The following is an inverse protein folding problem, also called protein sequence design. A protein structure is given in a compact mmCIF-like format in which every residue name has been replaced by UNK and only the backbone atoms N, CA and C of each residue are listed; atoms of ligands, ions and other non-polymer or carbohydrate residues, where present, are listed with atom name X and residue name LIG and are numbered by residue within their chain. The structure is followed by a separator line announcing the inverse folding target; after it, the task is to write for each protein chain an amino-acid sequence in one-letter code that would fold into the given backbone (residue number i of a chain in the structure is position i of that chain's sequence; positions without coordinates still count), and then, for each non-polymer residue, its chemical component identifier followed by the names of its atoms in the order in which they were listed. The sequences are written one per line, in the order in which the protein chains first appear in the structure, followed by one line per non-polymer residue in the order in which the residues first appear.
data_IF_495368222567
#
_entry.id   IF_495368222567
#
_cell.length_a   1.000
_cell.length_b   1.000
_cell.length_c   1.000
_cell.angle_alpha   90.00
_cell.angle_beta   90.00
_cell.angle_gamma   90.00
#
_symmetry.space_group_name_H-M   'P 1'
#
loop_
_entity.id
_entity.type
_entity.pdbx_description
1 polymer ?
#
# COMPACT_ATOMS: atom_id res chain seq x y z
N UNK A 1 35.10 -0.62 2.20
CA UNK A 1 33.96 -2.16 1.86
C UNK A 1 32.69 -1.52 1.48
N UNK A 2 32.33 -1.48 0.25
CA UNK A 2 31.17 -0.96 -0.39
C UNK A 2 30.05 -1.75 -0.18
N UNK A 3 28.61 -1.43 0.77
CA UNK A 3 27.76 -2.87 0.88
C UNK A 3 27.37 -2.22 -0.65
N UNK A 4 26.42 -3.39 -0.99
CA UNK A 4 25.46 -3.80 -2.19
C UNK A 4 24.50 -3.02 -1.73
N UNK A 5 23.44 -2.48 -2.65
CA UNK A 5 22.40 -1.44 -2.55
C UNK A 5 21.49 -2.63 -2.39
N UNK A 6 20.51 -2.96 -1.08
CA UNK A 6 19.52 -3.40 -0.84
C UNK A 6 18.96 -3.78 -2.12
N UNK A 7 18.02 -4.57 -2.23
CA UNK A 7 17.44 -5.19 -3.61
C UNK A 7 15.87 -4.33 -3.79
N UNK A 8 15.76 -4.27 -2.31
CA UNK A 8 14.10 -2.99 -2.73
C UNK A 8 14.03 -1.80 -2.42
N UNK A 9 15.71 -0.94 -3.33
CA UNK A 9 15.71 0.15 -3.78
C UNK A 9 15.73 0.65 -4.74
N UNK A 10 14.94 1.18 -5.36
CA UNK A 10 14.95 1.82 -6.58
C UNK A 10 16.29 2.55 -6.94
N UNK A 11 16.54 2.91 -8.37
CA UNK A 11 17.26 3.38 -9.12
C UNK A 11 17.37 5.04 -8.95
N UNK A 12 17.74 5.70 -9.07
CA UNK A 12 17.15 6.99 -9.37
C UNK A 12 16.24 7.38 -10.23
N UNK A 13 17.04 6.65 -11.82
CA UNK A 13 16.35 6.84 -12.65
C UNK A 13 14.65 6.35 -12.79
N UNK A 14 14.73 5.34 -11.79
CA UNK A 14 13.26 4.62 -11.58
C UNK A 14 12.13 5.07 -10.64
N UNK A 15 13.17 6.03 -10.03
CA UNK A 15 12.45 7.38 -8.96
C UNK A 15 11.69 8.19 -9.91
N UNK A 16 12.68 8.70 -11.04
CA UNK A 16 12.20 9.44 -11.81
C UNK A 16 11.04 9.00 -12.49
N UNK A 17 10.78 7.25 -12.79
CA UNK A 17 9.95 7.21 -13.67
C UNK A 17 8.68 7.52 -12.79
N UNK A 18 8.52 6.58 -11.72
CA UNK A 18 7.62 6.76 -10.90
C UNK A 18 7.22 7.63 -10.78
N UNK A 19 7.80 9.00 -10.47
CA UNK A 19 7.35 10.36 -10.04
C UNK A 19 6.93 10.66 -11.74
N UNK A 20 7.30 10.48 -12.77
CA UNK A 20 6.54 11.21 -13.32
C UNK A 20 5.06 10.23 -13.93
N UNK A 21 5.12 8.70 -14.17
CA UNK A 21 3.78 8.56 -13.70
C UNK A 21 2.85 9.22 -13.02
N UNK A 22 3.00 9.18 -11.85
CA UNK A 22 2.13 9.84 -10.63
C UNK A 22 2.06 10.79 -11.30
N UNK A 23 3.11 11.57 -11.94
CA UNK A 23 2.13 13.18 -12.46
C UNK A 23 1.63 13.15 -13.20
N UNK A 24 1.61 12.02 -14.48
CA UNK A 24 0.37 11.91 -15.25
C UNK A 24 -0.62 11.44 -15.22
N UNK A 25 -0.84 10.55 -14.06
CA UNK A 25 -1.90 10.01 -13.44
C UNK A 25 -3.18 10.61 -13.71
N UNK A 26 -3.97 10.19 -14.20
CA UNK A 26 -5.83 10.52 -13.91
C UNK A 26 -6.52 9.42 -13.73
N UNK A 27 -6.90 9.85 -12.04
CA UNK A 27 -8.26 8.77 -11.12
C UNK A 27 -9.31 9.14 -11.77
N UNK A 28 -10.26 8.45 -11.87
CA UNK A 28 -12.34 8.39 -11.78
C UNK A 28 -11.86 9.80 -10.74
N UNK A 29 -13.23 10.53 -11.34
CA UNK A 29 -13.44 11.60 -10.53
C UNK A 29 -14.12 11.12 -9.32
N UNK A 30 -13.97 12.03 -8.30
CA UNK A 30 -14.14 11.35 -6.37
C UNK A 30 -13.29 10.53 -6.22
N UNK A 31 -12.51 9.96 -6.53
CA UNK A 31 -11.93 8.56 -6.62
C UNK A 31 -10.31 9.20 -5.69
N UNK A 32 -9.92 9.81 -5.94
CA UNK A 32 -8.53 10.41 -5.19
C UNK A 32 -8.34 12.22 -5.35
N UNK A 33 -7.58 12.49 -4.72
CA UNK A 33 -7.18 13.87 -5.44
C UNK A 33 -6.51 14.09 -6.67
N UNK A 34 -5.67 15.05 -6.88
CA UNK A 34 -5.24 15.23 -8.20
C UNK A 34 -3.50 14.79 -7.33
N UNK A 35 -3.56 14.11 -7.14
CA UNK A 35 -1.80 13.24 -7.33
C UNK A 35 -1.16 13.81 -7.81
N UNK A 36 -0.98 14.02 -8.82
CA UNK A 36 -0.09 15.53 -9.61
C UNK A 36 0.55 16.34 -8.96
N UNK A 37 -0.34 16.97 -8.45
CA UNK A 37 0.25 17.87 -7.55
C UNK A 37 0.91 17.62 -6.17
N UNK A 38 1.01 16.45 -5.88
CA UNK A 38 1.83 15.52 -4.72
C UNK A 38 3.03 15.05 -5.26
N UNK A 39 3.53 15.30 -6.37
CA UNK A 39 4.73 14.44 -6.71
C UNK A 39 5.68 15.63 -6.93
N UNK A 40 7.09 16.06 -6.64
CA UNK A 40 8.17 16.39 -6.82
C UNK A 40 9.19 15.19 -7.84
N UNK A 41 8.92 16.27 -8.84
CA UNK A 41 9.88 14.69 -9.75
C UNK A 41 11.39 15.23 -9.92
N UNK A 42 12.16 16.33 -9.60
CA UNK A 42 13.23 16.78 -9.65
C UNK A 42 13.50 16.05 -8.73
N UNK A 43 13.27 16.03 -7.38
CA UNK A 43 13.27 15.67 -6.16
C UNK A 43 13.49 13.68 -6.13
N UNK A 44 12.55 13.18 -6.79
CA UNK A 44 12.08 12.07 -6.38
C UNK A 44 11.11 11.60 -5.80
N UNK A 45 10.35 12.84 -5.27
CA UNK A 45 9.57 12.52 -3.88
C UNK A 45 8.13 13.09 -3.76
N UNK A 46 7.31 12.18 -3.48
CA UNK A 46 5.34 12.56 -3.20
C UNK A 46 5.66 13.38 -1.50
N UNK A 47 4.95 14.25 -2.13
CA UNK A 47 5.28 15.15 -0.74
C UNK A 47 3.28 15.80 -0.90
N UNK A 48 2.74 15.79 0.71
CA UNK A 48 1.42 16.44 0.85
C UNK A 48 0.03 15.47 0.39
N UNK A 49 0.22 14.49 -0.23
CA UNK A 49 -0.76 13.05 -0.02
C UNK A 49 -1.41 13.13 1.62
N UNK A 50 -3.47 12.91 1.31
CA UNK A 50 -3.75 13.23 2.37
C UNK A 50 -3.68 11.75 2.66
N UNK A 51 -4.93 11.50 3.51
CA UNK A 51 -4.67 10.01 4.31
C UNK A 51 -5.49 9.59 2.90
N UNK A 52 -6.62 10.11 2.76
CA UNK A 52 -7.55 9.74 1.74
C UNK A 52 -6.31 9.27 0.02
N UNK A 53 -5.77 9.39 -0.03
CA UNK A 53 -4.56 9.70 -1.08
C UNK A 53 -3.76 8.18 -1.11
N UNK A 54 -3.32 8.51 0.61
CA UNK A 54 -1.85 7.27 0.73
C UNK A 54 -2.59 6.17 0.72
N UNK A 55 -4.41 5.73 1.39
CA UNK A 55 -5.15 4.71 1.41
C UNK A 55 -5.33 4.14 -0.31
N UNK A 56 -5.58 4.86 -1.17
CA UNK A 56 -5.50 4.40 -2.46
C UNK A 56 -4.43 4.28 -3.13
N UNK A 57 -3.29 4.96 -2.92
CA UNK A 57 -1.81 4.61 -3.16
C UNK A 57 -1.66 2.91 -2.73
N UNK A 58 -1.65 2.81 -1.40
CA UNK A 58 -2.14 1.10 -0.69
C UNK A 58 -2.58 0.32 -1.09
N UNK A 59 -3.93 0.82 -1.45
CA UNK A 59 -5.21 -0.16 -2.17
C UNK A 59 -4.36 -0.74 -4.03
N UNK A 60 -4.31 -0.33 -4.70
CA UNK A 60 -3.99 0.40 -5.82
C UNK A 60 -2.84 0.57 -6.68
N UNK A 61 -2.15 0.90 -6.12
CA UNK A 61 -0.68 1.83 -6.62
C UNK A 61 0.69 1.35 -6.21
N UNK A 62 0.62 0.80 -5.29
CA UNK A 62 1.98 -0.35 -4.95
C UNK A 62 2.30 -0.80 -5.90
N UNK A 63 1.39 -2.11 -6.13
CA UNK A 63 2.30 -2.87 -7.57
C UNK A 63 2.56 -2.44 -8.61
N UNK A 64 1.77 -0.86 -8.92
CA UNK A 64 2.50 -0.65 -10.32
C UNK A 64 3.85 0.23 -9.89
N UNK A 65 3.92 1.09 -8.94
CA UNK A 65 4.60 2.20 -8.83
C UNK A 65 5.98 1.01 -8.22
N UNK A 66 5.74 0.19 -7.69
CA UNK A 66 6.77 -0.89 -7.58
C UNK A 66 7.41 -1.22 -8.70
N UNK A 67 7.18 -1.77 -9.35
CA UNK A 67 6.39 -2.80 -10.81
C UNK A 67 8.09 -3.01 -11.19
N UNK A 68 8.70 -1.97 -11.12
CA UNK A 68 10.10 -2.35 -11.38
C UNK A 68 11.60 -3.38 -10.41
N UNK A 69 10.99 -3.39 -8.99
CA UNK A 69 11.35 -4.02 -8.48
C UNK A 69 11.50 -5.93 -8.64
N UNK A 70 12.71 -6.40 -8.21
CA UNK A 70 12.20 -7.91 -8.34
C UNK A 70 11.51 -8.66 -7.67
N UNK A 71 10.86 -10.01 -8.39
CA UNK A 71 9.42 -10.14 -7.94
C UNK A 71 9.83 -10.69 -6.64
N UNK A 72 10.57 -11.34 -5.86
CA UNK A 72 10.65 -11.56 -4.47
C UNK A 72 10.21 -10.48 -3.85
N UNK A 73 10.72 -8.84 -3.75
CA UNK A 73 10.12 -7.85 -3.16
C UNK A 73 8.59 -7.58 -3.80
N UNK A 74 8.21 -7.66 -5.38
CA UNK A 74 7.15 -6.85 -5.46
C UNK A 74 5.98 -7.97 -5.13
N UNK A 75 5.89 -8.92 -5.01
CA UNK A 75 5.14 -9.87 -4.76
C UNK A 75 4.51 -9.65 -3.34
N UNK A 76 5.28 -9.92 -2.43
CA UNK A 76 4.86 -9.12 -1.16
C UNK A 76 4.10 -7.67 -0.70
N UNK A 77 5.03 -6.99 -1.75
CA UNK A 77 4.04 -5.44 -1.66
C UNK A 77 2.48 -5.71 -2.77
N UNK A 78 2.78 -6.29 -3.45
CA UNK A 78 1.03 -6.89 -4.14
C UNK A 78 0.26 -7.52 -3.04
N UNK A 79 0.89 -8.44 -2.65
CA UNK A 79 0.07 -8.83 -1.42
C UNK A 79 -0.63 -8.22 -0.58
N UNK A 80 0.34 -7.42 -0.12
CA UNK A 80 -0.48 -6.50 1.00
C UNK A 80 -1.52 -5.61 0.42
N UNK A 81 -1.17 -4.89 -0.71
CA UNK A 81 -2.02 -4.16 -1.21
C UNK A 81 -3.16 -4.58 -1.74
N UNK A 82 -3.39 -5.88 -2.46
CA UNK A 82 -4.53 -6.52 -2.26
C UNK A 82 -5.42 -6.89 -1.00
N UNK A 83 -4.36 -6.91 -0.24
CA UNK A 83 -5.05 -7.46 1.43
C UNK A 83 -6.14 -5.82 1.78
N UNK A 84 -5.49 -4.76 1.79
CA UNK A 84 -6.29 -3.81 1.73
C UNK A 84 -7.08 -3.32 0.76
N UNK A 85 -7.26 -3.55 -0.18
CA UNK A 85 -8.23 -3.44 -1.25
C UNK A 85 -9.40 -4.69 -1.20
N UNK A 86 -9.18 -5.66 -1.11
CA UNK A 86 -10.12 -6.50 -0.67
C UNK A 86 -10.81 -6.34 0.95
N UNK A 87 -10.05 -6.06 2.10
CA UNK A 87 -10.36 -5.49 3.43
C UNK A 87 -11.36 -4.42 3.65
N UNK A 88 -11.06 -3.43 2.40
CA UNK A 88 -11.90 -1.95 2.02
C UNK A 88 -12.55 -2.42 0.96
N UNK A 89 -13.36 -3.51 0.45
CA UNK A 89 -14.09 -3.66 -0.31
C UNK A 89 -16.04 -3.15 0.22
N UNK A 90 -16.48 -2.75 -0.14
CA UNK A 90 -17.94 -2.25 -0.18
C UNK A 90 -18.93 -3.44 0.77
N UNK A 91 -18.64 -4.41 -0.01
CA UNK A 91 -19.05 -5.76 0.24
C UNK A 91 -18.28 -6.85 0.59
N UNK A 92 -18.39 -7.48 2.06
CA UNK A 92 -17.11 -8.11 2.66
C UNK A 92 -18.16 -9.71 2.54
N UNK A 93 -17.17 -10.75 2.19
CA UNK A 93 -17.43 -12.01 2.28
C UNK A 93 -16.88 -12.89 3.29
N UNK A 94 -17.96 -13.60 4.20
CA UNK A 94 -17.35 -14.27 5.50
C UNK A 94 -15.76 -15.04 5.47
N UNK A 95 -15.86 -16.26 3.84
CA UNK A 95 -14.96 -17.01 3.47
C UNK A 95 -13.91 -16.46 3.24
N UNK A 96 -13.67 -15.25 2.71
CA UNK A 96 -12.83 -14.35 2.36
C UNK A 96 -12.54 -13.38 3.17
N UNK A 97 -12.87 -13.16 4.31
CA UNK A 97 -12.25 -12.36 5.39
C UNK A 97 -11.31 -13.87 6.31
N UNK A 98 -12.42 -14.49 6.24
CA UNK A 98 -11.27 -15.98 7.07
C UNK A 98 -9.97 -15.82 6.41
N UNK A 99 -10.19 -16.51 5.22
CA UNK A 99 -8.97 -16.30 4.48
C UNK A 99 -7.67 -14.90 4.94
N UNK A 100 -8.54 -14.20 4.78
CA UNK A 100 -7.58 -13.37 4.99
C UNK A 100 -7.10 -13.19 6.59
N UNK A 101 -7.30 -13.49 7.35
CA UNK A 101 -7.02 -13.96 8.54
C UNK A 101 -6.16 -15.06 8.93
N UNK A 102 -6.38 -16.06 8.42
CA UNK A 102 -5.09 -16.66 7.98
C UNK A 102 -3.70 -16.32 6.56
N UNK A 103 -4.12 -15.42 5.44
CA UNK A 103 -2.86 -15.11 5.05
C UNK A 103 -2.07 -13.39 5.71
N UNK A 104 -3.14 -12.81 6.24
CA UNK A 104 -2.22 -11.53 6.81
C UNK A 104 -1.14 -11.93 7.01
N UNK A 105 -0.66 -12.71 8.51
CA UNK A 105 0.49 -13.19 9.58
C UNK A 105 1.96 -13.47 8.20
N UNK A 106 1.61 -14.27 7.55
CA UNK A 106 2.06 -14.52 5.92
C UNK A 106 2.75 -13.99 5.22
N UNK A 107 1.65 -12.87 4.90
CA UNK A 107 2.17 -11.59 4.08
C UNK A 107 3.32 -10.88 5.21
N UNK A 108 2.73 -10.18 5.88
CA UNK A 108 3.70 -9.56 7.03
C UNK A 108 5.04 -10.36 7.27
N UNK A 109 5.08 -11.43 7.10
CA UNK A 109 6.28 -12.08 8.21
C UNK A 109 7.17 -12.48 5.93
N UNK A 110 6.74 -12.43 5.06
CA UNK A 110 7.51 -12.13 3.81
C UNK A 110 7.74 -10.90 3.49
N UNK A 111 7.28 -10.02 4.12
CA UNK A 111 7.69 -8.39 4.12
C UNK A 111 8.66 -8.36 5.15
N UNK A 112 8.96 -8.44 6.37
CA UNK A 112 9.94 -8.47 7.08
C UNK A 112 10.97 -9.22 6.94
N UNK A 113 10.95 -10.56 5.89
CA UNK A 113 12.26 -11.01 5.66
C UNK A 113 12.77 -10.24 4.56
N UNK A 114 12.61 -8.80 3.84
CA UNK A 114 12.98 -8.21 2.98
C UNK A 114 13.23 -6.67 3.12
N UNK A 115 12.49 -6.06 4.04
CA UNK A 115 12.89 -4.99 4.97
C UNK A 115 13.57 -4.93 6.07
N UNK A 116 14.36 -3.55 6.38
CA UNK A 116 14.69 -3.45 7.18
C UNK A 116 13.82 -3.61 8.83
N UNK A 117 13.91 -3.94 9.58
CA UNK A 117 13.82 -4.37 10.91
C UNK A 117 12.86 -3.08 11.45
N UNK A 118 13.76 -1.87 11.31
CA UNK A 118 13.16 -0.80 11.43
C UNK A 118 11.97 -0.11 10.96
N UNK A 119 11.85 -0.76 9.80
CA UNK A 119 10.23 -0.40 9.41
C UNK A 119 9.03 -0.87 10.21
N UNK A 120 9.16 -2.24 10.92
CA UNK A 120 8.42 -2.84 11.47
C UNK A 120 8.01 -2.67 12.79
N UNK A 121 7.20 -1.75 13.07
CA UNK A 121 6.99 -1.71 14.45
C UNK A 121 5.47 -2.03 15.06
N UNK A 122 4.91 -1.58 16.11
CA UNK A 122 3.45 -2.33 16.81
C UNK A 122 2.37 -1.75 15.70
N UNK A 123 2.63 -0.80 14.52
CA UNK A 123 1.97 -0.14 13.65
C UNK A 123 1.47 -1.59 12.32
N UNK A 124 2.69 -1.81 11.56
CA UNK A 124 2.67 -2.66 10.52
C UNK A 124 2.09 -3.93 11.27
N UNK A 125 1.91 -4.50 12.02
CA UNK A 125 1.69 -5.63 12.67
C UNK A 125 -0.30 -5.30 12.88
N UNK A 126 -0.87 -4.20 13.07
CA UNK A 126 -2.15 -4.30 13.55
C UNK A 126 -2.94 -5.00 12.73
N UNK A 127 -2.78 -4.83 10.99
CA UNK A 127 -3.59 -5.57 9.66
C UNK A 127 -4.02 -7.18 10.57
N UNK A 128 -3.13 -7.38 11.16
CA UNK A 128 -4.25 -9.08 11.72
C UNK A 128 -5.13 -8.85 12.48
N UNK A 129 -5.38 -7.75 12.68
CA UNK A 129 -6.66 -7.82 13.65
C UNK A 129 -7.81 -7.15 12.73
N UNK A 130 -7.31 -6.44 11.59
CA UNK A 130 -8.25 -6.27 10.69
C UNK A 130 -9.45 -7.06 10.02
N UNK A 131 -8.94 -8.51 9.59
CA UNK A 131 -10.11 -9.32 8.86
C UNK A 131 -11.68 -9.31 9.95
N UNK A 132 -11.00 -9.72 11.40
CA UNK A 132 -11.75 -10.05 12.61
C UNK A 132 -12.35 -9.08 12.59
N UNK A 133 -11.91 -7.65 13.06
CA UNK A 133 -13.04 -6.71 13.11
C UNK A 133 -14.17 -6.49 12.05
N UNK A 134 -13.74 -6.56 11.12
CA UNK A 134 -14.07 -6.60 9.45
C UNK A 134 -15.27 -7.45 9.61
N UNK A 135 -15.07 -8.56 10.15
CA UNK A 135 -16.32 -10.02 10.31
C UNK A 135 -17.00 -9.48 11.37
N UNK A 136 -16.52 -8.93 12.64
CA UNK A 136 -17.50 -8.46 13.81
C UNK A 136 -18.57 -7.20 13.25
N UNK A 137 -17.74 -6.29 12.67
CA UNK A 137 -18.67 -5.12 12.35
C UNK A 137 -18.97 -4.88 11.00
N UNK A 138 -18.62 -5.51 10.20
CA UNK A 138 -19.11 -5.06 8.27
C UNK A 138 -18.19 -4.15 7.58
N UNK A 139 -18.49 -3.41 7.08
CA UNK A 139 -17.25 -2.97 5.98
C UNK A 139 -16.79 -1.78 6.66
N UNK A 140 -15.14 -2.21 6.85
CA UNK A 140 -14.24 -0.57 7.19
C UNK A 140 -14.35 0.60 6.84
N UNK A 141 -15.14 1.19 5.89
CA UNK A 141 -15.61 2.63 5.08
C UNK A 141 -16.67 3.19 6.11
N UNK A 142 -17.34 2.19 6.79
CA UNK A 142 -18.06 3.23 7.68
C UNK A 142 -17.24 3.25 9.63
N UNK A 143 -16.26 2.65 9.35
CA UNK A 143 -15.64 2.64 11.09
C UNK A 143 -14.17 3.28 10.73
N UNK A 144 -13.60 3.35 9.84
CA UNK A 144 -12.77 3.70 9.73
C UNK A 144 -12.43 5.69 10.41
N UNK A 145 -11.62 6.48 10.72
CA UNK A 145 -11.69 7.29 11.15
C UNK A 145 -11.85 8.59 10.64
N UNK A 146 -11.73 8.16 8.99
CA UNK A 146 -11.89 9.42 7.69
C UNK A 146 -13.45 9.10 6.76
N UNK A 147 -14.30 9.00 7.29
CA UNK A 147 -16.02 8.73 6.55
C UNK A 147 -15.93 9.84 5.61
N UNK A 148 -15.62 11.35 5.86
CA UNK A 148 -15.66 12.72 5.04
C UNK A 148 -15.06 13.14 4.60
N UNK A 149 -13.66 12.05 4.69
CA UNK A 149 -12.45 13.20 3.97
C UNK A 149 -12.70 12.60 2.49
N UNK A 150 -13.06 13.72 1.80
CA UNK A 150 -12.80 13.91 0.25
C UNK A 150 -12.34 15.30 -0.21
#
# INVERSE_FOLDING_TARGET
MYKPKANYTLSTDQIKQVCHWVKGLRMPDGYSSNLSRCVDVNRGKLIGMKSHDCHVFMECLLPIAFSSLPAHVLNPITEISHFFRDLCSTTLNKDDLAKMEENIPIILCKMERIFPPSFFDSMEHLPIHLPYEARLGGPVHYRWMYPFER
#
